data_IF_769229232139
#
_entry.id   IF_769229232139
#
_cell.length_a   1.000
_cell.length_b   1.000
_cell.length_c   1.000
_cell.angle_alpha   90.00
_cell.angle_beta   90.00
_cell.angle_gamma   90.00
#
_symmetry.space_group_name_H-M   'P 1'
#
loop_
_entity.id
_entity.type
_entity.pdbx_description
1 polymer ?
#
# COMPACT_ATOMS: atom_id res chain seq x y z
N UNK A 1 17.55 21.19 -10.25
CA UNK A 1 18.15 20.11 -9.57
C UNK A 1 16.91 19.39 -8.88
N UNK A 2 15.94 18.39 -8.70
CA UNK A 2 14.88 18.19 -6.98
C UNK A 2 16.14 16.93 -6.37
N UNK A 3 16.66 17.58 -5.27
CA UNK A 3 16.77 16.73 -4.44
C UNK A 3 15.93 15.66 -4.52
N UNK A 4 16.31 14.56 -4.64
CA UNK A 4 15.62 13.37 -3.65
C UNK A 4 16.19 12.60 -2.17
N UNK A 5 15.32 13.29 -1.53
CA UNK A 5 15.21 13.04 -0.26
C UNK A 5 15.92 11.52 -0.17
N UNK A 6 16.82 11.13 0.15
CA UNK A 6 17.44 9.53 0.54
C UNK A 6 17.24 9.35 1.54
N UNK A 7 16.69 9.78 2.74
CA UNK A 7 16.44 9.26 3.95
C UNK A 7 15.19 8.85 4.33
N UNK A 8 14.02 8.40 3.58
CA UNK A 8 12.75 7.95 3.53
C UNK A 8 12.92 6.66 3.51
N UNK A 9 13.44 5.74 4.64
CA UNK A 9 13.14 3.83 4.57
C UNK A 9 11.94 3.62 4.75
N UNK A 10 11.39 2.71 3.63
CA UNK A 10 10.36 1.52 3.75
C UNK A 10 10.55 1.25 4.70
N UNK A 11 9.38 0.57 5.68
CA UNK A 11 9.11 -0.31 6.86
C UNK A 11 9.77 -1.66 6.58
N UNK A 12 10.28 -2.43 6.85
CA UNK A 12 10.34 -3.92 6.27
C UNK A 12 9.00 -4.76 5.65
N UNK A 13 8.67 -4.72 6.63
CA UNK A 13 7.23 -4.87 5.96
C UNK A 13 6.93 -4.99 4.92
N UNK A 14 6.78 -3.10 4.39
CA UNK A 14 6.49 -3.43 2.72
C UNK A 14 7.42 -3.53 1.83
N UNK A 15 8.87 -3.51 2.73
CA UNK A 15 9.62 -3.99 1.33
C UNK A 15 9.28 -6.02 1.06
N UNK A 16 9.15 -6.41 2.49
CA UNK A 16 8.45 -7.66 1.84
C UNK A 16 7.81 -8.21 1.36
N UNK A 17 6.64 -7.30 1.72
CA UNK A 17 5.12 -7.04 0.55
C UNK A 17 5.76 -7.27 -0.62
N UNK A 18 6.02 -6.31 -0.78
CA UNK A 18 6.18 -5.51 -2.23
C UNK A 18 7.28 -6.80 -3.14
N UNK A 19 7.77 -7.36 -2.50
CA UNK A 19 9.55 -8.25 -3.17
C UNK A 19 7.97 -9.78 -3.38
N UNK A 20 7.57 -9.85 -2.35
CA UNK A 20 7.11 -11.46 -2.00
C UNK A 20 5.78 -11.62 -3.18
N UNK A 21 4.84 -10.48 -2.90
CA UNK A 21 4.00 -10.44 -4.50
C UNK A 21 4.03 -9.60 -5.71
N UNK A 22 5.02 -8.98 -6.45
CA UNK A 22 5.51 -8.22 -7.61
C UNK A 22 4.99 -8.61 -8.76
N UNK A 23 5.67 -10.18 -8.46
CA UNK A 23 5.10 -11.10 -9.51
C UNK A 23 3.71 -11.67 -9.56
N UNK A 24 3.09 -11.54 -8.53
CA UNK A 24 1.90 -12.19 -8.21
C UNK A 24 0.28 -11.26 -8.40
N UNK A 25 0.93 -10.30 -8.76
CA UNK A 25 -0.44 -9.20 -9.24
C UNK A 25 0.06 -9.56 -10.62
N UNK A 26 -1.46 -9.17 -11.13
CA UNK A 26 -3.12 -8.95 -10.32
C UNK A 26 -3.84 -10.23 -9.36
N UNK A 27 -4.39 -9.86 -8.48
CA UNK A 27 -4.78 -10.51 -7.45
C UNK A 27 -5.54 -9.99 -6.47
N UNK A 28 -6.62 -11.09 -5.52
CA UNK A 28 -6.84 -11.61 -4.49
C UNK A 28 -6.42 -11.59 -3.43
N UNK A 29 -6.47 -10.86 -2.34
CA UNK A 29 -5.75 -11.56 -1.44
C UNK A 29 -7.28 -11.34 -0.13
N UNK A 30 -7.18 -12.51 0.68
CA UNK A 30 -8.51 -12.89 1.40
C UNK A 30 -7.17 -13.28 2.66
N UNK A 31 -7.77 -11.80 3.75
CA UNK A 31 -6.98 -12.18 4.92
C UNK A 31 -7.58 -12.86 6.12
N UNK A 32 -6.87 -13.48 7.22
CA UNK A 32 -7.35 -14.37 7.67
C UNK A 32 -7.98 -13.46 8.76
N UNK A 33 -8.65 -12.34 8.78
CA UNK A 33 -10.50 -11.60 9.41
C UNK A 33 -11.27 -11.79 8.70
N UNK A 34 -11.13 -12.21 7.44
CA UNK A 34 -12.38 -12.26 6.08
C UNK A 34 -11.96 -11.18 5.19
N UNK A 35 -11.29 -10.30 5.45
CA UNK A 35 -11.56 -9.34 4.33
C UNK A 35 -11.20 -9.01 3.32
N UNK A 36 -11.55 -8.41 2.08
CA UNK A 36 -10.94 -8.98 0.48
C UNK A 36 -10.26 -7.81 -0.11
N UNK A 37 -9.21 -7.80 -0.56
CA UNK A 37 -8.23 -7.07 -0.98
C UNK A 37 -7.34 -7.09 -2.44
N UNK A 38 -8.72 -6.56 -3.89
CA UNK A 38 -7.79 -7.24 -4.75
C UNK A 38 -7.12 -5.74 -5.68
N UNK A 39 -5.68 -5.99 -5.66
CA UNK A 39 -4.91 -5.43 -6.50
C UNK A 39 -4.61 -5.54 -8.13
N UNK A 40 -4.52 -4.49 -8.60
CA UNK A 40 -4.59 -4.62 -10.23
C UNK A 40 -3.02 -4.43 -10.45
N UNK A 41 -2.35 -3.29 -10.01
CA UNK A 41 -1.16 -2.98 -10.35
C UNK A 41 0.04 -2.38 -8.75
N UNK A 42 1.15 -2.94 -8.55
CA UNK A 42 1.70 -2.13 -7.92
C UNK A 42 2.34 -0.61 -8.60
N UNK A 43 2.32 0.79 -7.81
CA UNK A 43 3.10 1.32 -8.23
C UNK A 43 4.43 1.74 -7.98
N UNK A 44 5.38 2.17 -8.32
CA UNK A 44 6.48 2.31 -8.55
C UNK A 44 6.97 3.72 -8.57
N UNK A 45 7.41 3.97 -7.07
CA UNK A 45 7.71 5.38 -6.56
C UNK A 45 6.66 6.14 -6.33
N UNK A 46 6.46 5.41 -5.81
CA UNK A 46 4.49 5.95 -4.96
C UNK A 46 4.42 7.56 -4.13
N UNK A 47 5.54 8.41 -3.81
CA UNK A 47 5.62 8.95 -2.60
C UNK A 47 3.99 9.99 -3.19
N UNK A 48 3.33 10.44 -2.53
CA UNK A 48 2.52 11.11 -2.34
C UNK A 48 3.10 12.68 -1.73
N UNK A 49 3.03 13.57 -2.23
CA UNK A 49 3.68 14.63 -1.55
C UNK A 49 2.56 15.04 -1.63
N UNK A 50 1.29 15.39 -0.15
CA UNK A 50 0.73 16.40 -0.27
C UNK A 50 1.14 17.67 0.26
N UNK A 51 0.64 19.15 0.64
CA UNK A 51 1.03 19.97 1.65
C UNK A 51 1.26 19.92 3.04
N UNK A 52 -0.10 19.56 3.66
CA UNK A 52 -0.77 19.00 4.65
C UNK A 52 0.20 17.76 5.18
N UNK A 53 0.55 16.89 4.56
CA UNK A 53 1.37 15.35 4.94
C UNK A 53 2.58 15.27 3.97
N UNK A 54 3.70 15.86 3.97
CA UNK A 54 4.69 16.20 2.86
C UNK A 54 6.05 14.92 2.08
N UNK A 55 5.60 13.63 3.37
CA UNK A 55 6.46 13.02 3.36
C UNK A 55 6.52 11.30 4.18
N UNK A 56 5.30 10.82 4.46
CA UNK A 56 5.03 9.98 5.26
C UNK A 56 4.52 8.53 4.45
N UNK A 57 3.05 8.91 3.87
CA UNK A 57 2.43 8.17 2.40
C UNK A 57 3.36 8.06 1.92
N UNK A 58 3.19 6.66 1.91
CA UNK A 58 3.31 6.17 0.60
C UNK A 58 2.22 5.05 -0.17
N UNK A 59 1.89 5.87 -1.77
CA UNK A 59 1.29 4.88 -2.27
C UNK A 59 1.75 3.82 -2.89
N UNK A 60 1.28 2.66 -2.63
CA UNK A 60 2.08 1.38 -3.01
C UNK A 60 1.45 0.20 -4.18
N UNK A 61 -0.15 0.68 -4.20
CA UNK A 61 -0.61 -0.04 -5.09
C UNK A 61 -1.93 0.65 -5.60
N UNK A 62 -2.78 0.07 -6.42
CA UNK A 62 -3.95 0.67 -7.08
C UNK A 62 -4.79 -1.03 -7.05
N UNK A 63 -6.17 -0.93 -6.66
CA UNK A 63 -7.11 -1.83 -6.54
C UNK A 63 -7.41 -2.07 -7.95
N UNK A 64 -8.33 -3.03 -8.07
CA UNK A 64 -9.17 -3.41 -9.48
C UNK A 64 -10.67 -2.02 -9.24
N UNK A 65 -10.57 -1.76 -8.40
CA UNK A 65 -11.98 -0.50 -8.54
C UNK A 65 -11.24 0.74 -8.69
N UNK A 66 -9.94 1.44 -9.45
CA UNK A 66 -9.21 2.09 -9.55
C UNK A 66 -8.63 3.05 -8.56
N UNK A 67 -9.06 2.60 -7.09
CA UNK A 67 -8.36 3.40 -6.33
C UNK A 67 -6.76 3.15 -5.55
N UNK A 68 -6.37 4.06 -5.38
CA UNK A 68 -4.93 4.58 -4.85
C UNK A 68 -5.12 3.74 -3.74
N UNK A 69 -3.82 3.06 -3.43
CA UNK A 69 -3.74 2.09 -1.78
C UNK A 69 -2.20 2.90 -1.33
N UNK A 70 -2.43 3.09 -0.07
CA UNK A 70 -1.60 4.33 0.48
C UNK A 70 -1.20 3.10 1.99
N UNK A 71 0.26 3.71 2.41
CA UNK A 71 0.45 2.94 3.54
C UNK A 71 1.03 4.90 4.66
N UNK A 72 1.14 5.08 5.58
CA UNK A 72 1.69 5.81 6.54
C UNK A 72 3.34 4.76 6.96
N UNK A 73 3.99 4.89 6.46
CA UNK A 73 5.50 4.56 6.69
C UNK A 73 5.35 4.79 8.25
N UNK A 74 5.13 5.99 8.87
CA UNK A 74 5.44 5.89 10.27
C UNK A 74 4.49 5.16 11.28
N UNK A 75 3.32 4.69 10.71
CA UNK A 75 2.44 3.51 11.26
C UNK A 75 2.80 2.54 11.68
N UNK A 76 3.18 2.10 12.99
CA UNK A 76 3.83 0.70 13.95
C UNK A 76 2.77 -0.52 13.24
N UNK A 77 1.46 -0.43 13.00
CA UNK A 77 0.67 -1.12 11.85
C UNK A 77 0.75 -1.41 10.50
N UNK A 78 0.97 -0.14 9.77
CA UNK A 78 1.01 -0.08 8.81
C UNK A 78 -0.93 -0.34 8.09
N UNK A 79 -1.52 0.17 8.60
CA UNK A 79 -2.39 0.33 8.43
C UNK A 79 -2.97 1.12 6.65
N UNK A 80 -3.89 0.12 5.74
CA UNK A 80 -4.16 0.43 4.42
C UNK A 80 -5.07 1.50 4.44
N UNK A 81 -4.57 2.57 3.37
CA UNK A 81 -5.64 3.76 3.59
C UNK A 81 -5.78 3.72 1.84
N UNK A 82 -7.07 4.46 1.43
CA UNK A 82 -7.58 5.12 0.47
C UNK A 82 -7.73 6.34 0.18
N UNK A 83 -6.98 6.80 -1.17
CA UNK A 83 -7.44 7.71 -1.76
C UNK A 83 -8.36 8.35 -2.35
N UNK A 84 -9.41 8.58 -1.81
CA UNK A 84 -11.25 9.05 -2.39
C UNK A 84 -11.24 10.20 -3.22
N UNK A 85 -10.00 10.60 -3.55
CA UNK A 85 -9.66 11.90 -4.33
C UNK A 85 -10.27 12.80 -3.35
N UNK A 86 -11.00 13.05 -2.78
CA UNK A 86 -11.57 14.50 -1.71
C UNK A 86 -10.90 13.98 -0.41
N UNK A 87 -11.07 12.44 0.25
CA UNK A 87 -10.38 12.22 1.46
C UNK A 87 -9.64 10.95 1.19
N UNK A 88 -9.25 10.48 2.12
CA UNK A 88 -8.01 9.57 2.48
C UNK A 88 -8.87 8.58 3.59
N UNK A 89 -9.28 7.80 3.09
CA UNK A 89 -9.91 6.58 4.43
C UNK A 89 -9.18 5.36 4.44
N UNK A 90 -9.42 4.85 5.82
CA UNK A 90 -8.89 3.67 6.27
C UNK A 90 -9.74 2.52 5.84
N UNK A 91 -9.31 1.65 5.33
CA UNK A 91 -10.07 0.54 5.18
C UNK A 91 -9.82 -1.14 5.88
N UNK A 92 -9.88 -1.20 7.02
CA UNK A 92 -9.77 -2.01 8.31
C UNK A 92 -8.54 -3.31 7.96
N UNK A 93 -7.91 -2.52 6.43
CA UNK A 93 -7.01 -3.97 6.49
C UNK A 93 -5.24 -3.48 6.58
N UNK A 94 -4.30 -4.10 6.91
CA UNK A 94 -2.84 -3.98 7.64
C UNK A 94 -2.01 -4.66 6.37
N UNK A 95 -0.57 -4.44 6.22
CA UNK A 95 0.40 -4.96 5.49
C UNK A 95 0.56 -6.35 5.56
N UNK A 96 0.09 -6.21 7.36
CA UNK A 96 0.52 -7.61 7.77
C UNK A 96 0.10 -8.69 7.76
N UNK A 97 -1.53 -8.33 7.12
CA UNK A 97 -2.69 -8.81 7.14
C UNK A 97 -2.60 -9.78 5.91
N UNK A 98 -2.03 -8.49 4.77
CA UNK A 98 -2.24 -9.28 3.29
C UNK A 98 -0.52 -10.10 3.55
N UNK A 99 0.40 -10.28 4.41
CA UNK A 99 1.34 -11.24 4.51
C UNK A 99 0.85 -12.71 4.89
N UNK A 100 -0.40 -12.74 5.34
CA UNK A 100 -0.60 -13.60 6.04
C UNK A 100 -1.87 -14.51 4.78
N UNK A 101 -2.24 -13.44 4.45
CA UNK A 101 -3.18 -13.50 3.33
C UNK A 101 -3.47 -14.71 2.22
N UNK A 102 -4.59 -15.54 2.23
CA UNK A 102 -4.81 -15.91 1.18
C UNK A 102 -4.88 -15.64 -0.19
N UNK A 103 -3.63 -15.66 -1.68
CA UNK A 103 -3.91 -15.03 -2.75
C UNK A 103 -4.09 -16.14 -3.71
N UNK A 104 -5.32 -15.21 -4.28
CA UNK A 104 -5.48 -16.11 -5.25
C UNK A 104 -5.44 -14.85 -7.03
N UNK A 105 -4.37 -15.41 -8.09
CA UNK A 105 -4.40 -14.93 -9.24
C UNK A 105 -5.92 -14.06 -9.53
N UNK A 106 -6.29 -12.84 -10.47
CA UNK A 106 -7.23 -12.48 -11.04
C UNK A 106 -7.25 -12.57 -12.38
#
# INVERSE_FOLDING_TARGET
>A
MIKINSDIVKPTAMVEFLERFQDKIPATFFTPKGDILSIQYFVKDGWLKRPENPDNLLIFAVSTDAQRLLVDINDEKLEILQDEQIEIDYIDITIFELLEAVVEPL
#
